data_IF_376823155477
#
_entry.id   IF_376823155477
#
_cell.length_a   1.000
_cell.length_b   1.000
_cell.length_c   1.000
_cell.angle_alpha   90.00
_cell.angle_beta   90.00
_cell.angle_gamma   90.00
#
_symmetry.space_group_name_H-M   'P 1'
#
loop_
_entity.id
_entity.type
_entity.pdbx_description
1 polymer ?
#
# COMPACT_ATOMS: atom_id res chain seq x y z
N UNK A 1 -62.79 21.41 -23.66
CA UNK A 1 -62.23 19.53 -22.95
C UNK A 1 -63.54 19.29 -21.64
N UNK A 2 -63.38 18.11 -21.81
CA UNK A 2 -63.66 17.39 -21.04
C UNK A 2 -63.44 17.00 -19.60
N UNK A 3 -63.83 16.96 -18.42
CA UNK A 3 -63.73 16.71 -16.68
C UNK A 3 -62.23 15.76 -16.83
N UNK A 4 -62.75 14.57 -17.39
CA UNK A 4 -61.81 13.70 -17.64
C UNK A 4 -60.42 13.69 -18.30
N UNK A 5 -60.01 14.94 -18.94
CA UNK A 5 -59.05 15.03 -19.83
C UNK A 5 -57.83 16.14 -18.44
N UNK A 6 -58.86 16.80 -17.60
CA UNK A 6 -58.10 17.74 -16.94
C UNK A 6 -57.29 16.81 -15.85
N UNK A 7 -58.26 15.85 -15.16
CA UNK A 7 -57.64 14.72 -14.59
C UNK A 7 -56.22 13.80 -14.94
N UNK A 8 -56.78 13.51 -16.03
CA UNK A 8 -55.57 12.70 -17.37
C UNK A 8 -54.31 13.75 -16.88
N UNK A 9 -53.76 14.71 -16.98
CA UNK A 9 -53.06 15.72 -16.91
C UNK A 9 -52.64 15.85 -14.95
N UNK A 10 -53.11 16.30 -14.87
CA UNK A 10 -53.49 16.24 -12.98
C UNK A 10 -52.03 15.27 -12.74
N UNK A 11 -52.99 13.73 -13.00
CA UNK A 11 -52.31 12.48 -13.07
C UNK A 11 -50.98 12.63 -13.51
N UNK A 12 -50.91 13.00 -15.13
CA UNK A 12 -49.58 12.75 -15.57
C UNK A 12 -48.44 14.04 -14.80
N UNK A 13 -48.87 14.68 -14.90
CA UNK A 13 -48.10 15.67 -13.98
C UNK A 13 -47.31 15.24 -12.21
N UNK A 14 -48.29 14.42 -12.14
CA UNK A 14 -47.69 14.45 -10.35
C UNK A 14 -46.93 13.18 -10.72
N UNK A 15 -46.92 12.58 -12.08
CA UNK A 15 -46.24 11.22 -11.70
C UNK A 15 -45.03 11.50 -12.23
N UNK A 16 -44.87 12.47 -13.05
CA UNK A 16 -43.42 13.06 -13.83
C UNK A 16 -43.09 13.94 -12.30
N UNK A 17 -43.52 14.41 -11.61
CA UNK A 17 -42.77 15.60 -10.34
C UNK A 17 -42.33 14.34 -9.32
N UNK A 18 -42.90 12.80 -9.16
CA UNK A 18 -42.58 11.95 -8.54
C UNK A 18 -41.66 11.19 -9.19
N UNK A 19 -41.33 11.60 -10.40
CA UNK A 19 -40.03 10.49 -10.95
C UNK A 19 -38.84 11.88 -11.16
N UNK A 20 -39.24 13.33 -11.26
CA UNK A 20 -37.95 14.02 -10.61
C UNK A 20 -37.56 13.97 -9.59
N UNK A 21 -38.31 13.75 -8.44
CA UNK A 21 -38.09 13.82 -7.12
C UNK A 21 -37.18 12.62 -6.61
N UNK A 22 -37.58 11.75 -7.25
CA UNK A 22 -36.88 9.91 -6.82
C UNK A 22 -35.98 10.25 -7.70
N UNK A 23 -35.39 10.67 -8.70
CA UNK A 23 -34.20 10.91 -9.50
C UNK A 23 -33.40 11.87 -8.67
N UNK A 24 -33.64 13.08 -8.65
CA UNK A 24 -33.46 14.10 -7.38
C UNK A 24 -32.89 13.25 -6.32
N UNK A 25 -33.47 12.57 -5.52
CA UNK A 25 -33.15 11.90 -4.12
C UNK A 25 -32.20 10.92 -4.47
N UNK A 26 -31.99 10.26 -5.54
CA UNK A 26 -31.20 9.36 -5.88
C UNK A 26 -30.05 10.18 -6.44
N UNK A 27 -29.67 10.97 -6.79
CA UNK A 27 -28.46 11.66 -7.38
C UNK A 27 -28.12 12.16 -6.00
N UNK A 28 -28.54 12.74 -4.98
CA UNK A 28 -27.99 13.32 -3.69
C UNK A 28 -27.50 12.24 -3.08
N UNK A 29 -28.30 10.89 -2.75
CA UNK A 29 -27.21 9.93 -2.10
C UNK A 29 -26.63 9.23 -2.94
N UNK A 30 -26.17 9.21 -4.02
CA UNK A 30 -24.95 8.84 -5.11
C UNK A 30 -23.58 10.35 -4.60
N UNK A 31 -24.27 11.11 -4.77
CA UNK A 31 -22.95 12.05 -4.19
C UNK A 31 -22.35 11.86 -3.02
N UNK A 32 -23.71 11.40 -1.80
CA UNK A 32 -23.17 11.44 -0.64
C UNK A 32 -22.24 10.09 -0.02
N UNK A 33 -22.48 9.20 -0.93
CA UNK A 33 -21.61 7.93 -1.06
C UNK A 33 -20.57 8.10 -1.66
N UNK A 34 -20.27 9.16 -2.87
CA UNK A 34 -19.09 9.37 -3.63
C UNK A 34 -18.37 10.10 -2.59
N UNK A 35 -19.14 11.09 -2.08
CA UNK A 35 -17.93 11.94 -0.90
C UNK A 35 -17.30 11.06 0.45
N UNK A 36 -17.99 9.90 1.21
CA UNK A 36 -17.67 9.09 1.92
C UNK A 36 -16.56 7.87 1.20
N UNK A 37 -16.40 7.96 -0.20
CA UNK A 37 -15.68 6.66 -1.30
C UNK A 37 -14.42 7.34 -1.12
N UNK A 38 -14.19 8.68 -1.42
CA UNK A 38 -13.34 9.68 -1.77
C UNK A 38 -12.23 9.72 -0.60
N UNK A 39 -13.35 10.10 0.87
CA UNK A 39 -12.43 10.32 1.70
C UNK A 39 -11.56 9.26 2.52
N UNK A 40 -12.76 7.67 2.25
CA UNK A 40 -11.82 6.43 2.98
C UNK A 40 -10.75 6.31 2.13
N UNK A 41 -10.37 6.42 0.53
CA UNK A 41 -9.54 6.47 0.10
C UNK A 41 -8.61 7.73 -0.14
N UNK A 42 -8.62 9.09 0.63
CA UNK A 42 -7.30 9.89 1.21
C UNK A 42 -7.04 8.58 1.94
N UNK A 43 -7.75 8.53 3.16
CA UNK A 43 -7.26 7.75 4.30
C UNK A 43 -6.25 7.10 3.87
N UNK A 44 -6.68 5.97 3.39
CA UNK A 44 -6.04 4.75 2.68
C UNK A 44 -4.84 5.14 1.95
N UNK A 45 -5.06 6.12 1.22
CA UNK A 45 -3.73 6.60 1.00
C UNK A 45 -2.78 7.40 1.43
N UNK A 46 -3.03 8.35 2.46
CA UNK A 46 -2.00 8.72 3.33
C UNK A 46 -1.83 7.71 4.28
N UNK A 47 -2.23 7.23 4.94
CA UNK A 47 -1.70 5.79 6.00
C UNK A 47 -0.90 5.15 4.36
N UNK A 48 -1.18 4.12 3.53
CA UNK A 48 0.00 3.73 2.76
C UNK A 48 1.42 4.64 2.69
N UNK A 49 1.14 5.95 2.34
CA UNK A 49 2.47 6.96 2.29
C UNK A 49 3.42 7.07 3.45
N UNK A 50 2.93 7.28 4.47
CA UNK A 50 3.42 6.94 5.73
C UNK A 50 4.55 6.06 5.91
N UNK A 51 3.21 5.00 5.67
CA UNK A 51 3.88 3.26 5.75
C UNK A 51 5.21 3.30 4.99
N UNK A 52 5.52 3.46 3.90
CA UNK A 52 5.79 3.98 2.72
C UNK A 52 7.65 4.66 3.39
N UNK A 53 7.34 5.84 3.56
CA UNK A 53 8.28 6.82 4.03
C UNK A 53 8.92 6.07 4.92
N UNK A 54 8.77 5.48 5.91
CA UNK A 54 8.99 4.48 7.10
C UNK A 54 9.99 3.23 6.72
N UNK A 55 8.94 2.44 5.85
CA UNK A 55 9.73 1.25 4.91
C UNK A 55 10.76 1.99 4.15
N UNK A 56 10.56 3.07 3.46
CA UNK A 56 12.27 3.68 2.61
C UNK A 56 13.40 3.99 4.09
N UNK A 57 12.88 4.79 4.75
CA UNK A 57 13.86 5.53 5.63
C UNK A 57 14.83 3.99 6.39
N UNK A 58 14.27 2.88 6.77
CA UNK A 58 14.29 1.36 7.64
C UNK A 58 15.50 1.48 6.49
N UNK A 59 15.26 1.12 5.05
CA UNK A 59 15.99 0.63 4.37
C UNK A 59 17.79 1.93 3.93
N UNK A 60 17.17 3.27 3.85
CA UNK A 60 18.51 3.99 4.02
C UNK A 60 19.15 3.54 5.61
N UNK A 61 18.65 3.60 6.31
CA UNK A 61 18.89 3.42 7.40
C UNK A 61 20.01 2.29 8.35
N UNK A 62 20.03 1.26 7.14
CA UNK A 62 20.43 0.28 7.66
C UNK A 62 21.41 -0.72 8.45
N UNK A 63 22.60 0.51 8.02
CA UNK A 63 23.49 0.62 9.13
C UNK A 63 23.86 0.37 10.58
N UNK A 64 22.83 1.35 10.85
CA UNK A 64 22.38 1.96 12.18
C UNK A 64 21.19 1.13 12.88
N UNK A 65 20.56 -0.53 11.80
CA UNK A 65 19.70 -1.50 12.33
C UNK A 65 20.11 -2.40 13.24
N UNK A 66 19.52 -2.66 14.45
CA UNK A 66 19.92 -3.91 15.19
C UNK A 66 19.88 -5.30 14.18
N UNK A 67 21.35 -6.04 13.81
CA UNK A 67 21.28 -7.13 13.23
C UNK A 67 20.14 -8.27 13.56
N UNK A 68 19.35 -8.22 14.75
CA UNK A 68 18.28 -8.76 15.22
C UNK A 68 17.22 -8.12 14.54
N UNK A 69 17.21 -7.22 13.96
CA UNK A 69 16.24 -6.78 12.68
C UNK A 69 15.70 -7.28 11.45
N UNK A 70 17.60 -7.90 11.31
CA UNK A 70 17.39 -8.50 9.98
C UNK A 70 17.85 -9.85 9.46
N UNK A 71 16.83 -10.28 8.93
CA UNK A 71 16.55 -11.57 9.09
C UNK A 71 16.86 -11.91 7.36
N UNK A 72 17.56 -13.57 7.17
CA UNK A 72 18.01 -13.65 5.83
C UNK A 72 17.01 -14.82 5.55
N UNK A 73 15.64 -15.11 5.93
CA UNK A 73 14.47 -16.12 5.28
C UNK A 73 14.05 -15.23 4.25
N UNK A 74 13.29 -16.11 3.36
CA UNK A 74 12.58 -15.90 2.20
C UNK A 74 11.17 -15.66 2.49
N UNK A 75 10.54 -15.61 3.55
CA UNK A 75 9.20 -16.20 4.58
C UNK A 75 8.05 -14.40 4.78
N UNK A 76 7.93 -14.46 3.66
CA UNK A 76 7.06 -13.22 3.04
C UNK A 76 5.88 -13.43 4.67
N UNK A 77 5.16 -14.71 4.52
CA UNK A 77 3.96 -14.68 5.33
C UNK A 77 3.70 -14.76 6.40
N UNK A 78 5.68 -15.36 7.13
CA UNK A 78 5.63 -15.78 8.42
C UNK A 78 6.80 -14.43 8.95
N UNK A 79 7.14 -13.77 7.97
CA UNK A 79 7.60 -12.86 8.63
C UNK A 79 6.17 -11.45 8.91
N UNK A 80 5.42 -11.63 8.61
CA UNK A 80 4.16 -10.86 8.76
C UNK A 80 3.26 -11.26 10.19
N UNK A 81 3.29 -12.41 10.01
CA UNK A 81 3.02 -13.35 11.48
C UNK A 81 3.64 -13.04 12.92
N UNK A 82 4.83 -12.98 12.43
CA UNK A 82 5.73 -12.88 13.77
C UNK A 82 5.73 -11.05 14.03
N UNK A 83 5.18 -10.39 13.11
CA UNK A 83 4.95 -8.79 13.57
C UNK A 83 3.57 -8.70 14.05
N UNK A 84 2.69 -9.67 14.01
CA UNK A 84 1.74 -9.40 15.01
C UNK A 84 0.84 -10.37 15.63
N UNK A 85 2.50 -11.13 15.78
CA UNK A 85 2.75 -11.49 17.29
C UNK A 85 3.90 -10.74 18.08
N UNK A 86 3.41 -9.43 17.74
CA UNK A 86 4.57 -8.63 18.53
C UNK A 86 5.78 -8.76 18.22
N UNK A 87 6.34 -10.11 17.33
CA UNK A 87 7.88 -9.94 17.24
C UNK A 87 8.35 -8.85 16.17
N UNK A 88 9.61 -9.24 16.50
CA UNK A 88 10.50 -7.95 15.64
C UNK A 88 10.93 -6.70 16.36
N UNK A 89 11.56 -5.17 15.55
CA UNK A 89 12.05 -4.21 16.02
C UNK A 89 11.11 -3.21 16.18
N UNK A 90 11.18 -2.59 17.00
CA UNK A 90 10.10 -1.45 17.05
C UNK A 90 10.85 0.11 17.05
N UNK A 91 10.15 0.69 15.79
CA UNK A 91 10.19 2.05 15.56
C UNK A 91 9.56 3.11 15.97
N UNK A 92 9.39 3.97 16.94
CA UNK A 92 8.59 4.74 17.60
C UNK A 92 8.82 6.48 16.24
N UNK A 93 8.01 7.14 15.98
CA UNK A 93 7.50 8.10 14.67
C UNK A 93 6.30 8.87 15.30
N UNK A 94 7.07 10.26 15.69
CA UNK A 94 5.45 10.73 16.82
C UNK A 94 4.49 9.86 17.75
N UNK A 95 3.51 9.99 17.61
CA UNK A 95 2.74 9.33 18.63
C UNK A 95 2.41 7.70 18.34
N UNK A 96 3.14 7.37 17.20
CA UNK A 96 2.64 5.81 16.07
C UNK A 96 3.95 5.01 16.46
N UNK A 97 3.87 3.69 17.14
CA UNK A 97 4.45 2.75 17.47
C UNK A 97 4.45 1.53 16.00
N UNK A 98 6.05 1.70 15.49
CA UNK A 98 5.75 0.31 14.29
C UNK A 98 6.67 -0.84 14.73
N UNK A 99 6.16 -1.59 14.22
CA UNK A 99 7.31 -2.82 14.20
C UNK A 99 7.65 -3.43 12.74
N UNK A 100 8.96 -3.95 13.13
CA UNK A 100 9.22 -3.50 11.14
C UNK A 100 10.53 -5.23 11.55
N UNK A 101 10.56 -5.91 10.53
CA UNK A 101 11.44 -6.52 9.90
C UNK A 101 12.03 -6.53 8.58
N UNK A 102 13.29 -6.39 8.33
CA UNK A 102 14.42 -6.47 6.95
C UNK A 102 14.42 -7.30 6.90
N UNK A 103 14.06 -8.27 5.54
CA UNK A 103 14.38 -9.56 4.59
C UNK A 103 15.43 -9.04 4.08
N UNK A 104 16.79 -9.66 4.37
CA UNK A 104 17.53 -9.60 3.08
C UNK A 104 17.77 -10.46 1.90
N UNK A 105 17.16 -10.51 1.13
CA UNK A 105 16.80 -11.61 0.01
C UNK A 105 18.24 -11.75 -0.83
N UNK A 106 19.28 -10.86 -0.68
CA UNK A 106 20.29 -11.46 -1.12
C UNK A 106 20.78 -10.93 -2.65
N UNK A 107 22.22 -11.05 -3.30
CA UNK A 107 22.35 -10.83 -4.60
C UNK A 107 21.92 -11.80 -5.50
N UNK A 108 21.60 -11.54 -7.11
CA UNK A 108 21.12 -11.79 -7.93
C UNK A 108 21.83 -12.03 -9.28
N UNK A 109 23.11 -12.27 -9.42
CA UNK A 109 23.81 -11.69 -10.27
C UNK A 109 23.58 -11.63 -11.83
N UNK A 110 22.28 -12.49 -12.27
CA UNK A 110 21.53 -12.43 -13.68
C UNK A 110 20.70 -11.38 -13.57
N UNK A 111 20.05 -10.54 -12.31
CA UNK A 111 19.05 -9.70 -12.45
C UNK A 111 20.26 -8.39 -12.62
N UNK A 112 20.46 -7.69 -13.77
CA UNK A 112 21.59 -7.04 -13.75
C UNK A 112 21.18 -5.45 -13.32
N UNK A 113 21.44 -4.48 -13.01
CA UNK A 113 21.53 -3.02 -12.45
C UNK A 113 22.30 -2.30 -13.21
N UNK A 114 21.75 -0.95 -13.70
CA UNK A 114 23.07 0.29 -14.08
C UNK A 114 23.05 1.38 -13.63
N UNK A 115 23.43 1.44 -12.83
CA UNK A 115 23.91 3.01 -12.24
C UNK A 115 25.45 3.61 -12.29
N UNK A 116 24.83 4.77 -12.69
CA UNK A 116 26.15 5.87 -13.24
C UNK A 116 27.10 5.20 -14.13
N UNK A 117 26.71 4.70 -15.25
CA UNK A 117 27.50 3.67 -16.53
C UNK A 117 27.66 2.49 -15.90
N UNK A 118 27.68 2.16 -14.48
CA UNK A 118 28.48 0.69 -14.04
C UNK A 118 27.67 0.00 -13.98
N UNK A 119 27.80 -1.49 -14.50
CA UNK A 119 26.81 -2.98 -14.45
C UNK A 119 26.88 -3.36 -13.09
N UNK A 120 26.25 -3.39 -12.28
CA UNK A 120 26.32 -4.62 -11.22
C UNK A 120 24.88 -5.63 -10.89
N UNK A 121 25.36 -6.96 -10.14
CA UNK A 121 24.42 -7.55 -9.50
C UNK A 121 23.35 -6.48 -9.11
N UNK A 122 21.71 -7.54 -8.81
CA UNK A 122 20.97 -6.36 -8.21
C UNK A 122 20.96 -7.20 -6.51
N UNK A 123 21.05 -6.58 -5.55
CA UNK A 123 20.65 -6.53 -4.06
C UNK A 123 19.46 -6.47 -3.76
N UNK A 124 18.62 -7.74 -3.15
CA UNK A 124 17.04 -7.40 -2.81
C UNK A 124 17.08 -7.47 -1.38
N UNK A 125 16.46 -6.35 -1.14
CA UNK A 125 15.85 -6.53 0.26
C UNK A 125 14.06 -6.52 0.26
N UNK A 126 13.19 -6.88 1.46
CA UNK A 126 12.18 -6.86 1.68
C UNK A 126 11.98 -6.48 3.31
N UNK A 127 11.45 -5.45 3.24
CA UNK A 127 10.73 -4.09 4.18
C UNK A 127 9.58 -4.37 4.89
N UNK A 128 9.06 -5.03 5.74
CA UNK A 128 7.63 -5.30 6.21
C UNK A 128 7.13 -4.06 7.55
N UNK A 129 6.47 -3.22 7.80
CA UNK A 129 5.87 -2.24 8.92
C UNK A 129 4.61 -2.53 8.84
N UNK A 130 4.57 -2.62 10.15
CA UNK A 130 2.80 -2.68 11.03
C UNK A 130 3.17 -1.91 11.73
N UNK A 131 2.17 -0.41 11.80
CA UNK A 131 1.55 0.59 12.47
C UNK A 131 0.84 -0.36 13.64
N UNK A 132 1.02 0.46 15.18
CA UNK A 132 0.70 -0.61 16.52
C UNK A 132 -0.20 1.06 16.72
N UNK A 133 -1.48 1.01 16.83
CA UNK A 133 -2.57 2.24 17.39
C UNK A 133 -3.12 1.36 18.88
N UNK A 134 -2.93 1.66 20.15
CA UNK A 134 -3.42 1.32 20.77
C UNK A 134 -3.20 0.03 21.21
N UNK A 135 -1.55 -0.07 21.19
CA UNK A 135 -1.05 -1.78 21.26
C UNK A 135 -2.04 -2.69 20.03
N UNK A 136 -2.78 -2.80 19.68
CA UNK A 136 -3.25 -3.51 18.15
C UNK A 136 -2.78 -3.07 16.33
N UNK A 137 -2.22 -4.15 15.70
CA UNK A 137 -2.10 -3.85 14.37
C UNK A 137 -3.07 -3.46 13.60
N UNK A 138 -2.80 -2.40 13.04
CA UNK A 138 -4.09 -1.48 12.06
C UNK A 138 -3.93 -1.28 10.60
N UNK A 139 -2.48 -1.88 10.45
CA UNK A 139 -2.32 -1.83 9.14
C UNK A 139 -0.87 -2.66 8.73
N UNK A 140 -0.82 -2.97 7.21
CA UNK A 140 0.47 -3.48 6.99
C UNK A 140 0.79 -3.26 5.52
N UNK A 141 2.47 -2.37 5.48
CA UNK A 141 3.09 -2.52 4.41
C UNK A 141 4.16 -3.57 4.21
N UNK A 142 4.47 -4.24 3.12
CA UNK A 142 5.08 -5.24 2.75
C UNK A 142 5.83 -4.33 1.34
N UNK A 143 7.32 -4.20 1.49
CA UNK A 143 7.98 -3.06 0.30
C UNK A 143 9.50 -4.19 -0.09
N UNK A 144 9.61 -4.70 -1.42
CA UNK A 144 10.72 -5.21 -2.06
C UNK A 144 11.44 -4.36 -2.83
N UNK A 145 12.23 -4.00 -2.60
CA UNK A 145 13.59 -2.60 -2.55
C UNK A 145 14.61 -3.80 -3.05
N UNK A 146 14.96 -2.76 -4.55
CA UNK A 146 16.11 -3.11 -5.63
C UNK A 146 17.48 -2.19 -5.53
N UNK A 147 18.38 -2.66 -4.88
CA UNK A 147 19.53 -1.74 -5.10
C UNK A 147 21.05 -2.40 -5.56
N UNK A 148 21.95 -1.74 -5.82
CA UNK A 148 23.05 -1.87 -6.60
C UNK A 148 23.86 -2.74 -5.77
N UNK A 149 24.24 -3.78 -6.00
CA UNK A 149 24.82 -5.15 -5.43
C UNK A 149 26.12 -5.36 -5.59
N UNK A 150 26.74 -5.93 -5.44
CA UNK A 150 28.34 -6.16 -5.88
C UNK A 150 28.36 -6.47 -7.39
N UNK A 151 29.39 -6.76 -7.71
CA UNK A 151 30.29 -6.92 -9.47
C UNK A 151 30.47 -8.29 -9.48
N UNK A 152 29.31 -9.16 -9.60
CA UNK A 152 29.30 -10.26 -9.97
C UNK A 152 29.24 -10.93 -11.22
N UNK A 153 30.33 -12.35 -12.00
CA UNK A 153 29.95 -12.19 -13.16
C UNK A 153 28.11 -13.57 -13.12
N UNK A 154 27.61 -13.06 -14.26
CA UNK A 154 26.69 -14.11 -14.24
C UNK A 154 26.72 -14.88 -15.57
N UNK A 155 26.56 -16.02 -15.08
CA UNK A 155 27.16 -17.37 -16.40
C UNK A 155 26.11 -17.92 -17.11
N UNK A 156 25.22 -16.51 -17.03
CA UNK A 156 23.54 -17.52 -18.03
C UNK A 156 23.56 -15.87 -18.89
N UNK A 157 22.07 -16.03 -19.40
CA UNK A 157 21.16 -14.83 -19.60
C UNK A 157 20.93 -13.62 -18.61
N UNK A 158 21.83 -12.32 -18.82
CA UNK A 158 21.39 -11.03 -18.12
C UNK A 158 20.11 -10.86 -18.44
N UNK A 159 19.49 -10.40 -17.47
CA UNK A 159 18.17 -9.11 -17.70
C UNK A 159 18.40 -7.52 -16.41
N UNK A 160 18.10 -7.02 -17.58
CA UNK A 160 18.35 -6.26 -16.95
C UNK A 160 16.87 -5.00 -15.60
N UNK A 161 16.95 -4.83 -14.96
CA UNK A 161 16.20 -4.35 -14.19
C UNK A 161 15.91 -2.94 -13.45
N UNK A 162 15.21 -2.18 -13.06
CA UNK A 162 15.72 -0.95 -12.39
C UNK A 162 15.75 -1.43 -11.14
N UNK A 163 16.27 -0.20 -10.32
CA UNK A 163 16.38 0.26 -9.03
C UNK A 163 15.59 0.59 -8.77
N UNK A 164 15.20 0.55 -7.22
CA UNK A 164 13.96 0.85 -6.29
C UNK A 164 12.90 0.48 -5.67
N UNK A 165 11.63 0.25 -5.57
CA UNK A 165 10.93 -0.39 -5.24
C UNK A 165 10.41 -1.34 -6.25
N UNK A 166 10.23 -2.51 -6.26
CA UNK A 166 10.00 -3.42 -7.35
C UNK A 166 8.44 -3.75 -7.08
N UNK A 167 8.45 -4.50 -5.94
CA UNK A 167 6.41 -4.54 -5.80
C UNK A 167 6.43 -4.35 -4.15
N UNK A 168 5.16 -3.75 -3.82
CA UNK A 168 4.50 -3.99 -2.51
C UNK A 168 3.36 -4.46 -2.27
N UNK A 169 3.10 -5.14 -1.20
CA UNK A 169 2.09 -5.40 -0.73
C UNK A 169 1.34 -4.70 1.07
N UNK A 170 -0.06 -4.03 0.61
CA UNK A 170 -0.46 -3.11 1.03
C UNK A 170 -2.01 -4.14 1.94
N UNK A 171 -1.85 -3.73 3.22
CA UNK A 171 -3.79 -4.57 4.24
C UNK A 171 -3.85 -3.60 4.73
N UNK A 172 -4.91 -2.84 4.31
CA UNK A 172 -4.84 -1.17 4.82
C UNK A 172 -6.27 -1.67 5.93
N UNK A 173 -6.15 -3.44 6.42
CA UNK A 173 -6.56 -3.46 7.54
C UNK A 173 -6.42 -5.01 8.07
N UNK A 174 -5.90 -5.45 8.96
CA UNK A 174 -5.33 -6.87 9.55
C UNK A 174 -6.81 -7.42 10.51
#
# INVERSE_FOLDING_TARGET
MSRKNKGFILLLTLLIIAVISLLILTSMQHVLLYYKTINKQEVLHQNFYQLEDIALRLLHQRTALSPDCVTRSDSANQVIHNLLEYKGCSLKSGLTQYKYYVEDLGEFPCLVVRYKGRKSASHHQRVTVVPFEEGSPVALLQIRYISAGRVIPCLVKEHAIPLGVSSWRYLPSL
#
